data_IF_303307944355
#
_entry.id   IF_303307944355
#
_cell.length_a   1.000
_cell.length_b   1.000
_cell.length_c   1.000
_cell.angle_alpha   90.00
_cell.angle_beta   90.00
_cell.angle_gamma   90.00
#
_symmetry.space_group_name_H-M   'P 1'
#
loop_
_entity.id
_entity.type
_entity.pdbx_description
1 polymer ?
#
# COMPACT_ATOMS: atom_id res chain seq x y z
N UNK A 1 38.36 -2.37 -2.25
CA UNK A 1 38.80 -2.38 0.02
C UNK A 1 37.57 -3.67 0.20
N UNK A 2 38.64 -4.88 0.54
CA UNK A 2 37.88 -6.11 0.40
C UNK A 2 36.65 -6.54 1.09
N UNK A 3 36.62 -7.65 0.40
CA UNK A 3 35.86 -8.05 1.17
C UNK A 3 35.97 -9.08 2.93
N UNK A 4 35.53 -8.32 3.60
CA UNK A 4 35.93 -8.43 4.93
C UNK A 4 34.55 -8.76 5.84
N UNK A 5 34.21 -9.93 6.45
CA UNK A 5 33.33 -10.42 7.05
C UNK A 5 32.44 -9.10 8.02
N UNK A 6 30.92 -8.80 7.65
CA UNK A 6 30.78 -7.97 7.82
C UNK A 6 29.70 -8.42 9.05
N UNK A 7 30.06 -9.32 9.89
CA UNK A 7 29.70 -10.08 10.89
C UNK A 7 29.64 -8.96 12.02
N UNK A 8 30.58 -8.32 12.36
CA UNK A 8 30.74 -7.58 13.41
C UNK A 8 30.07 -6.23 13.26
N UNK A 9 29.25 -5.77 12.07
CA UNK A 9 27.89 -4.55 11.75
C UNK A 9 26.81 -5.00 12.05
N UNK A 10 26.54 -6.45 12.69
CA UNK A 10 25.43 -6.88 13.29
C UNK A 10 25.66 -7.39 14.57
N UNK A 11 25.87 -6.73 15.44
CA UNK A 11 25.80 -7.00 16.80
C UNK A 11 24.42 -7.27 17.36
N UNK A 12 24.69 -8.71 18.47
CA UNK A 12 23.38 -9.08 19.19
C UNK A 12 22.43 -8.76 19.49
N UNK A 13 22.78 -7.32 19.84
CA UNK A 13 21.34 -6.24 20.10
C UNK A 13 20.21 -5.85 19.10
N UNK A 14 21.35 -5.76 17.83
CA UNK A 14 20.88 -5.00 16.64
C UNK A 14 19.62 -6.50 16.17
N UNK A 15 20.12 -7.75 16.00
CA UNK A 15 19.14 -9.03 15.52
C UNK A 15 18.18 -9.24 16.58
N UNK A 16 18.34 -9.09 17.90
CA UNK A 16 17.14 -8.78 19.23
C UNK A 16 16.37 -7.89 18.85
N UNK A 17 16.66 -6.41 18.49
CA UNK A 17 15.70 -5.23 18.17
C UNK A 17 15.09 -6.08 16.86
N UNK A 18 15.69 -6.34 15.69
CA UNK A 18 15.16 -6.59 14.63
C UNK A 18 13.97 -7.94 14.50
N UNK A 19 14.14 -8.92 15.59
CA UNK A 19 13.22 -9.56 16.06
C UNK A 19 12.08 -9.20 16.82
N UNK A 20 12.21 -8.84 17.59
CA UNK A 20 11.56 -7.96 18.70
C UNK A 20 10.43 -6.99 17.43
N UNK A 21 10.68 -6.57 16.35
CA UNK A 21 10.00 -5.05 16.17
C UNK A 21 9.31 -6.11 14.85
N UNK A 22 9.98 -7.19 14.21
CA UNK A 22 9.27 -8.30 13.33
C UNK A 22 8.29 -8.92 13.90
N UNK A 23 8.42 -9.55 15.20
CA UNK A 23 7.42 -10.07 15.71
C UNK A 23 6.53 -9.17 16.12
N UNK A 24 6.63 -7.98 16.41
CA UNK A 24 5.53 -7.27 17.05
C UNK A 24 4.86 -6.72 15.57
N UNK A 25 5.20 -6.41 14.93
CA UNK A 25 4.73 -5.96 13.07
C UNK A 25 3.80 -7.25 12.66
N UNK A 26 4.28 -9.07 12.87
CA UNK A 26 3.72 -9.95 12.76
C UNK A 26 2.23 -9.40 13.51
N UNK A 27 2.32 -9.98 14.84
CA UNK A 27 1.56 -9.68 16.01
C UNK A 27 -0.12 -8.35 15.17
N UNK A 28 0.36 -7.48 15.26
CA UNK A 28 -0.10 -6.05 14.95
C UNK A 28 -0.84 -6.42 13.96
N UNK A 29 0.38 -6.66 12.64
CA UNK A 29 -0.51 -6.50 11.79
C UNK A 29 -1.30 -7.48 11.08
N UNK A 30 -1.34 -8.93 11.85
CA UNK A 30 -2.45 -9.89 11.66
C UNK A 30 -3.32 -9.36 11.97
N UNK A 31 -3.68 -8.82 13.24
CA UNK A 31 -4.60 -7.96 13.59
C UNK A 31 -5.52 -7.43 13.08
N UNK A 32 -4.36 -6.28 12.83
CA UNK A 32 -5.32 -5.32 11.81
C UNK A 32 -5.88 -5.15 10.41
N UNK A 33 -4.99 -6.46 9.69
CA UNK A 33 -5.46 -6.63 8.47
C UNK A 33 -6.39 -7.61 8.33
N UNK A 34 -6.45 -8.84 9.23
CA UNK A 34 -7.33 -9.81 9.52
C UNK A 34 -8.55 -9.21 9.69
N UNK A 35 -8.51 -8.42 10.77
CA UNK A 35 -10.11 -7.49 11.37
C UNK A 35 -10.28 -6.39 9.51
N UNK A 36 -9.40 -5.24 9.35
CA UNK A 36 -10.11 -4.65 8.18
C UNK A 36 -10.47 -5.92 7.16
N UNK A 37 -9.88 -6.94 6.59
CA UNK A 37 -10.45 -7.45 5.50
C UNK A 37 -11.92 -8.60 6.47
N UNK A 38 -11.98 -9.13 7.47
CA UNK A 38 -13.33 -9.27 8.22
C UNK A 38 -14.29 -7.97 8.18
N UNK A 39 -14.07 -6.61 8.28
CA UNK A 39 -15.19 -5.58 7.99
C UNK A 39 -15.46 -5.69 6.67
N UNK A 40 -14.47 -5.13 5.85
CA UNK A 40 -14.12 -4.81 4.32
C UNK A 40 -15.15 -6.51 3.68
N UNK A 41 -15.23 -7.31 3.91
CA UNK A 41 -15.69 -8.91 3.27
C UNK A 41 -17.60 -8.53 3.77
N UNK A 42 -17.13 -8.61 4.75
CA UNK A 42 -18.60 -8.78 5.65
C UNK A 42 -19.75 -7.88 6.55
N UNK A 43 -18.88 -7.03 7.15
CA UNK A 43 -19.91 -5.62 7.65
C UNK A 43 -20.27 -4.81 6.42
N UNK A 44 -19.52 -4.81 5.50
CA UNK A 44 -19.56 -3.56 4.91
C UNK A 44 -20.89 -4.19 3.48
N UNK A 45 -21.88 -3.27 3.28
CA UNK A 45 -23.30 -3.78 2.02
C UNK A 45 -22.58 -3.76 1.14
N UNK A 46 -22.19 -2.57 0.81
CA UNK A 46 -22.02 -2.07 -0.58
C UNK A 46 -20.41 -1.86 -1.37
N UNK A 47 -20.29 -2.84 -2.42
CA UNK A 47 -18.66 -2.86 -2.69
C UNK A 47 -18.47 -1.42 -3.45
N UNK A 48 -17.07 -0.77 -3.16
CA UNK A 48 -17.04 0.23 -3.77
C UNK A 48 -15.28 0.32 -4.06
N UNK A 49 -14.76 1.03 -5.04
CA UNK A 49 -13.44 0.89 -5.81
C UNK A 49 -12.67 0.78 -4.83
N UNK A 50 -12.43 1.38 -3.59
CA UNK A 50 -11.51 1.60 -2.98
C UNK A 50 -11.28 0.67 -1.74
N UNK A 51 -12.61 0.32 -1.34
CA UNK A 51 -13.12 -1.32 -0.76
C UNK A 51 -12.44 -2.49 -1.34
N UNK A 52 -12.26 -2.38 -2.36
CA UNK A 52 -11.93 -3.35 -3.47
C UNK A 52 -10.16 -3.19 -3.73
N UNK A 53 -9.74 -1.76 -3.27
CA UNK A 53 -8.16 -2.15 -3.43
C UNK A 53 -7.58 -1.91 -2.53
N UNK A 54 -8.52 -1.86 -1.38
CA UNK A 54 -7.74 -2.27 0.14
C UNK A 54 -8.08 -3.52 0.68
N UNK A 55 -9.52 -4.13 -0.26
CA UNK A 55 -9.35 -5.73 0.57
C UNK A 55 -8.31 -6.36 -0.12
N UNK A 56 -7.43 -6.10 -1.29
CA UNK A 56 -6.63 -6.32 -2.11
C UNK A 56 -4.98 -6.46 -1.59
N UNK A 57 -4.89 -4.86 -1.25
CA UNK A 57 -4.13 -4.78 -0.06
C UNK A 57 -3.94 -5.54 1.48
N UNK A 58 -4.92 -5.99 2.01
CA UNK A 58 -4.90 -6.74 3.26
C UNK A 58 -4.56 -8.24 3.00
N UNK A 59 -5.48 -8.42 1.74
CA UNK A 59 -4.86 -9.77 1.16
C UNK A 59 -3.24 -10.22 0.85
N UNK A 60 -2.40 -9.03 0.28
CA UNK A 60 -1.09 -8.93 0.25
C UNK A 60 -0.37 -8.80 1.38
N UNK A 61 -0.49 -8.02 1.91
CA UNK A 61 -0.02 -7.77 3.78
C UNK A 61 -0.04 -9.30 4.23
N UNK A 62 -1.61 -9.74 4.27
CA UNK A 62 -1.67 -11.06 5.38
C UNK A 62 -0.56 -12.54 4.41
N UNK A 63 -0.45 -12.34 3.60
CA UNK A 63 0.35 -13.40 2.33
C UNK A 63 2.37 -12.71 2.88
N UNK A 64 2.16 -11.72 3.17
CA UNK A 64 3.68 -11.56 3.70
C UNK A 64 3.64 -11.70 4.98
N UNK A 65 3.03 -11.30 5.52
CA UNK A 65 2.65 -11.33 7.03
C UNK A 65 3.29 -12.96 7.55
N UNK A 66 2.24 -13.64 7.01
CA UNK A 66 1.91 -15.52 6.91
C UNK A 66 3.52 -16.04 6.95
N UNK A 67 4.39 -15.28 5.15
CA UNK A 67 5.82 -15.41 5.09
C UNK A 67 6.70 -15.00 6.15
N UNK A 68 6.92 -14.27 7.39
CA UNK A 68 7.77 -13.71 8.07
C UNK A 68 7.85 -14.58 9.11
N UNK A 69 7.33 -15.67 9.68
CA UNK A 69 7.95 -16.58 10.33
C UNK A 69 9.05 -17.64 9.62
N UNK A 70 8.65 -18.07 8.58
CA UNK A 70 9.70 -18.80 7.26
C UNK A 70 10.84 -17.98 7.35
N UNK A 71 10.77 -16.97 7.30
CA UNK A 71 11.93 -15.89 6.85
C UNK A 71 12.49 -15.42 8.32
N UNK A 72 12.29 -15.90 9.29
CA UNK A 72 12.95 -15.43 10.26
C UNK A 72 13.38 -16.91 11.01
N UNK A 73 13.14 -18.05 10.53
CA UNK A 73 13.21 -19.32 10.55
C UNK A 73 14.54 -19.63 9.30
N UNK A 74 14.45 -19.38 8.12
CA UNK A 74 15.87 -19.53 7.03
C UNK A 74 16.66 -18.40 7.27
N UNK A 75 16.41 -17.36 8.37
CA UNK A 75 17.88 -16.23 8.56
C UNK A 75 18.66 -17.23 9.46
N UNK A 76 18.44 -18.34 9.94
CA UNK A 76 19.18 -19.23 11.29
C UNK A 76 20.29 -19.90 10.61
N UNK A 77 19.73 -20.64 9.72
CA UNK A 77 20.01 -22.20 8.63
C UNK A 77 21.11 -22.07 7.21
N UNK A 78 20.67 -20.50 6.82
CA UNK A 78 21.20 -19.97 5.64
C UNK A 78 20.74 -21.67 4.34
N UNK A 79 19.65 -22.17 4.55
CA UNK A 79 19.61 -23.23 3.67
C UNK A 79 18.13 -22.58 3.07
N UNK A 80 18.90 -23.06 1.73
CA UNK A 80 18.47 -22.40 -0.09
C UNK A 80 17.06 -23.47 -0.28
N UNK A 81 15.71 -23.56 0.30
CA UNK A 81 14.84 -24.55 0.46
C UNK A 81 13.80 -23.69 -0.37
N UNK A 82 12.82 -24.46 -0.86
CA UNK A 82 11.56 -24.01 -1.79
C UNK A 82 10.64 -23.41 -0.96
N UNK A 83 11.17 -23.41 0.48
CA UNK A 83 10.43 -22.52 1.54
C UNK A 83 10.77 -21.16 1.79
N UNK A 84 12.33 -21.38 1.77
CA UNK A 84 12.50 -19.76 1.66
C UNK A 84 12.66 -18.72 0.43
N UNK A 85 12.50 -19.70 -0.53
CA UNK A 85 12.34 -19.23 -2.06
C UNK A 85 10.86 -18.72 -1.84
N UNK A 86 9.83 -19.42 -1.26
CA UNK A 86 8.39 -18.82 -1.35
C UNK A 86 8.15 -17.66 -0.29
N UNK A 87 8.83 -17.96 0.77
CA UNK A 87 9.12 -16.56 1.70
C UNK A 87 9.61 -15.29 0.98
N UNK A 88 10.21 -15.57 0.37
CA UNK A 88 11.11 -14.46 -0.75
C UNK A 88 10.29 -13.57 -1.51
N UNK A 89 9.34 -14.63 -2.30
CA UNK A 89 8.42 -14.52 -3.53
C UNK A 89 7.73 -13.60 -2.87
N UNK A 90 7.32 -14.11 -1.33
CA UNK A 90 5.72 -13.49 -1.12
C UNK A 90 6.13 -12.57 -0.62
N UNK A 91 7.75 -12.18 -0.06
CA UNK A 91 7.92 -10.55 0.64
C UNK A 91 7.85 -9.44 -0.75
N UNK A 92 9.00 -10.22 -2.47
CA UNK A 92 8.88 -9.36 -3.51
C UNK A 92 7.14 -9.11 -3.93
N UNK A 93 6.36 -9.98 -3.85
CA UNK A 93 4.46 -9.85 -4.45
C UNK A 93 4.16 -8.90 -3.37
N UNK A 94 4.34 -8.88 -1.59
CA UNK A 94 3.39 -7.56 -1.47
C UNK A 94 4.20 -6.33 -1.51
N UNK A 95 5.77 -6.11 -1.60
CA UNK A 95 6.18 -4.94 -2.01
C UNK A 95 5.61 -4.19 -3.71
N UNK A 96 5.92 -5.13 -4.37
CA UNK A 96 5.57 -4.49 -5.50
C UNK A 96 3.94 -4.33 -5.36
N UNK A 97 3.00 -5.23 -4.97
CA UNK A 97 1.52 -5.10 -4.85
C UNK A 97 1.16 -3.65 -4.46
N UNK A 98 1.77 -3.57 -2.52
CA UNK A 98 1.48 -2.91 -2.28
C UNK A 98 1.66 -1.19 -2.53
N UNK A 99 2.90 -0.73 -3.29
CA UNK A 99 3.17 0.06 -4.34
C UNK A 99 2.56 0.28 -5.34
N UNK A 100 2.08 -1.04 -6.17
CA UNK A 100 1.13 -1.03 -7.46
C UNK A 100 -0.47 -0.24 -6.54
N UNK A 101 -1.14 -0.55 -5.67
CA UNK A 101 -1.95 -0.53 -5.49
C UNK A 101 -2.22 0.89 -4.72
N UNK A 102 -1.45 1.15 -3.88
CA UNK A 102 -1.18 2.79 -3.46
C UNK A 102 -1.41 3.76 -4.36
N UNK A 103 -0.56 3.53 -5.80
CA UNK A 103 -0.23 3.88 -6.91
C UNK A 103 -1.85 4.15 -6.98
N UNK A 104 -2.37 2.85 -7.59
CA UNK A 104 -4.10 2.88 -8.19
C UNK A 104 -5.14 3.23 -7.46
N UNK A 105 -4.65 3.39 -6.30
CA UNK A 105 -5.56 3.93 -5.28
C UNK A 105 -5.64 5.90 -5.19
N UNK A 106 -4.67 6.13 -5.62
CA UNK A 106 -4.28 7.33 -5.87
C UNK A 106 -4.60 8.16 -7.22
N UNK A 107 -4.50 7.43 -8.25
CA UNK A 107 -4.86 7.40 -9.52
C UNK A 107 -6.51 7.77 -9.59
N UNK A 108 -7.35 6.51 -8.94
CA UNK A 108 -8.55 6.75 -8.75
C UNK A 108 -9.08 8.15 -8.06
N UNK A 109 -8.52 8.06 -6.90
CA UNK A 109 -8.79 9.47 -6.33
C UNK A 109 -8.27 11.16 -7.12
N UNK A 110 -7.27 10.74 -7.46
CA UNK A 110 -6.99 11.98 -8.87
C UNK A 110 -8.30 12.32 -9.99
N UNK A 111 -8.39 11.47 -10.34
CA UNK A 111 -9.50 11.10 -11.08
C UNK A 111 -10.99 11.62 -10.40
N UNK A 112 -11.47 11.07 -9.70
CA UNK A 112 -12.31 11.06 -9.02
C UNK A 112 -12.70 12.82 -8.54
N UNK A 113 -11.25 13.65 -8.15
CA UNK A 113 -11.17 14.72 -7.98
C UNK A 113 -11.16 15.86 -9.24
N UNK A 114 -10.54 15.73 -9.95
CA UNK A 114 -10.12 16.50 -11.21
C UNK A 114 -11.03 16.40 -12.07
N UNK A 115 -11.41 14.80 -12.27
CA UNK A 115 -11.91 14.94 -13.38
C UNK A 115 -13.37 14.01 -13.06
N UNK A 116 -14.47 14.95 -12.70
CA UNK A 116 -15.79 14.08 -11.95
C UNK A 116 -16.22 13.79 -13.22
N UNK A 117 -16.65 13.86 -14.73
CA UNK A 117 -17.40 13.71 -15.72
C UNK A 117 -17.09 12.36 -15.96
N UNK A 118 -15.07 12.32 -16.13
CA UNK A 118 -14.78 11.04 -16.67
C UNK A 118 -14.54 9.73 -15.74
N UNK A 119 -14.67 10.45 -14.48
CA UNK A 119 -14.96 9.48 -13.29
C UNK A 119 -16.23 8.92 -13.34
N UNK A 120 -17.35 9.11 -13.47
CA UNK A 120 -18.60 8.59 -13.99
C UNK A 120 -17.97 7.02 -14.94
N UNK A 121 -17.37 7.51 -16.05
CA UNK A 121 -17.70 6.48 -16.72
C UNK A 121 -16.42 5.11 -16.53
N UNK A 122 -15.45 6.06 -15.94
CA UNK A 122 -13.68 5.41 -15.84
C UNK A 122 -13.98 4.56 -13.97
N UNK A 123 -14.67 4.74 -13.33
CA UNK A 123 -14.68 4.30 -11.42
C UNK A 123 -16.00 3.37 -11.49
N UNK A 124 -15.97 2.47 -11.64
CA UNK A 124 -16.78 1.32 -11.11
C UNK A 124 -16.31 0.00 -10.13
N UNK A 125 -16.89 -0.49 -9.14
CA UNK A 125 -16.75 -1.69 -9.01
C UNK A 125 -16.13 -2.92 -9.57
N UNK A 126 -16.00 -2.88 -10.33
CA UNK A 126 -16.18 -3.87 -11.70
C UNK A 126 -14.26 -3.97 -12.24
N UNK A 127 -14.25 -2.09 -12.53
CA UNK A 127 -13.42 -1.66 -13.29
C UNK A 127 -12.25 -1.72 -11.81
N UNK A 128 -12.38 -1.59 -10.91
CA UNK A 128 -11.30 -1.66 -9.98
C UNK A 128 -10.96 -2.94 -9.56
N UNK A 129 -11.93 -3.62 -9.83
CA UNK A 129 -11.55 -5.34 -9.57
C UNK A 129 -10.51 -5.46 -10.99
N UNK A 130 -10.88 -5.33 -11.85
CA UNK A 130 -10.12 -5.65 -13.13
C UNK A 130 -8.84 -4.58 -12.90
N UNK A 131 -8.58 -3.48 -12.63
CA UNK A 131 -7.33 -3.35 -12.07
C UNK A 131 -6.53 -3.91 -11.09
N UNK A 132 -7.34 -4.51 -10.12
CA UNK A 132 -6.25 -5.19 -9.08
C UNK A 132 -6.25 -6.84 -9.90
N UNK A 133 -7.23 -7.39 -10.19
CA UNK A 133 -6.65 -8.62 -11.27
C UNK A 133 -5.63 -8.22 -12.49
N UNK A 134 -5.60 -6.92 -13.16
CA UNK A 134 -3.81 -6.40 -14.01
C UNK A 134 -2.78 -6.58 -12.93
N UNK A 135 -3.29 -6.07 -11.84
CA UNK A 135 -1.85 -5.62 -11.10
C UNK A 135 -0.98 -7.00 -10.23
N UNK A 136 -2.41 -8.03 -9.72
CA UNK A 136 -1.49 -9.08 -9.14
C UNK A 136 -1.26 -9.81 -10.83
N UNK A 137 -1.82 -10.17 -12.00
CA UNK A 137 -1.21 -10.63 -12.89
C UNK A 137 0.16 -10.34 -13.28
N UNK A 138 0.16 -9.09 -13.31
CA UNK A 138 1.49 -8.08 -13.59
C UNK A 138 2.09 -8.26 -13.18
N UNK A 139 2.19 -8.37 -11.68
CA UNK A 139 2.99 -8.75 -10.29
C UNK A 139 3.80 -10.54 -10.44
N UNK A 140 2.54 -11.16 -10.45
CA UNK A 140 3.01 -12.84 -10.17
C UNK A 140 3.70 -12.78 -11.55
N UNK A 141 3.46 -12.66 -12.53
CA UNK A 141 3.81 -12.74 -14.00
C UNK A 141 5.48 -12.39 -14.05
N UNK A 142 5.87 -11.07 -13.35
CA UNK A 142 7.13 -10.90 -12.87
C UNK A 142 7.79 -11.35 -12.11
N UNK A 143 7.57 -11.92 -11.04
CA UNK A 143 8.05 -12.72 -10.43
C UNK A 143 8.20 -14.41 -10.91
N UNK A 144 7.15 -15.16 -11.50
CA UNK A 144 7.46 -16.16 -12.18
C UNK A 144 8.35 -16.32 -13.18
N UNK A 145 8.46 -14.91 -13.87
CA UNK A 145 9.80 -14.53 -15.08
C UNK A 145 10.89 -14.75 -14.49
N UNK A 146 10.76 -13.59 -13.44
CA UNK A 146 11.93 -13.67 -12.48
C UNK A 146 12.90 -15.22 -12.17
N UNK A 147 11.99 -15.82 -11.61
CA UNK A 147 12.34 -17.47 -11.35
C UNK A 147 12.65 -18.22 -12.49
N UNK A 148 11.83 -18.18 -13.63
CA UNK A 148 12.27 -18.82 -14.77
C UNK A 148 13.67 -18.02 -15.67
N UNK A 149 13.63 -17.10 -15.56
CA UNK A 149 14.32 -16.81 -16.67
C UNK A 149 16.07 -17.17 -15.78
N UNK A 150 16.26 -17.83 -15.41
CA UNK A 150 17.32 -18.43 -14.49
C UNK A 150 18.56 -17.18 -14.28
N UNK A 151 18.13 -16.18 -13.95
CA UNK A 151 18.44 -14.74 -13.41
C UNK A 151 19.87 -14.89 -11.84
N UNK A 152 19.74 -16.15 -12.10
CA UNK A 152 20.34 -16.80 -10.87
C UNK A 152 22.18 -17.16 -10.90
N UNK A 153 22.95 -16.03 -11.03
CA UNK A 153 24.06 -15.62 -10.18
C UNK A 153 23.91 -15.65 -8.51
N UNK A 154 23.25 -16.81 -8.46
CA UNK A 154 22.95 -17.29 -6.91
C UNK A 154 22.04 -17.11 -5.80
N UNK A 155 21.49 -18.46 -6.00
CA UNK A 155 20.94 -19.03 -4.55
C UNK A 155 19.75 -18.21 -3.93
N UNK A 156 18.41 -18.86 -4.22
CA UNK A 156 16.99 -17.81 -3.27
C UNK A 156 17.41 -18.52 -1.44
N UNK A 157 18.08 -17.31 -0.98
CA UNK A 157 17.54 -16.84 0.53
C UNK A 157 18.56 -16.07 1.00
N UNK A 158 17.79 -14.57 0.80
CA UNK A 158 18.43 -13.16 1.37
C UNK A 158 19.79 -12.74 1.27
N UNK A 159 20.92 -13.75 0.62
CA UNK A 159 22.05 -13.22 0.30
C UNK A 159 22.32 -12.83 -1.01
N UNK A 160 23.00 -12.02 -0.51
CA UNK A 160 23.48 -10.94 -1.85
C UNK A 160 24.93 -11.56 -2.22
N UNK A 161 25.03 -12.72 -3.21
CA UNK A 161 25.48 -12.66 -4.28
C UNK A 161 26.21 -12.39 -5.19
N UNK A 162 27.66 -11.91 -5.74
CA UNK A 162 27.79 -11.22 -6.19
C UNK A 162 27.80 -11.19 -8.01
N UNK A 163 26.20 -11.10 -8.28
CA UNK A 163 25.93 -10.95 -9.86
C UNK A 163 25.23 -9.54 -9.79
N UNK A 164 25.84 -8.50 -10.27
CA UNK A 164 25.16 -7.22 -10.59
C UNK A 164 24.09 -7.60 -12.27
N UNK A 165 23.23 -8.38 -11.72
CA UNK A 165 22.21 -8.29 -12.82
C UNK A 165 21.34 -6.99 -13.22
N UNK A 166 21.89 -6.13 -13.64
CA UNK A 166 21.48 -4.83 -14.22
C UNK A 166 19.31 -4.88 -14.55
N UNK A 167 19.50 -5.71 -15.13
CA UNK A 167 17.90 -5.94 -15.44
C UNK A 167 17.19 -6.18 -14.17
N UNK A 168 17.70 -6.86 -13.10
CA UNK A 168 16.60 -6.91 -12.26
C UNK A 168 16.85 -5.79 -11.47
N UNK A 169 18.13 -4.84 -11.01
CA UNK A 169 17.83 -3.48 -10.38
C UNK A 169 17.04 -2.69 -10.93
N UNK A 170 17.37 -2.18 -12.79
CA UNK A 170 16.73 -1.45 -13.23
C UNK A 170 14.97 -2.08 -13.20
N UNK A 171 14.55 -2.73 -13.06
CA UNK A 171 13.56 -2.95 -12.88
C UNK A 171 12.98 -3.24 -11.33
N UNK A 172 13.54 -3.07 -10.56
CA UNK A 172 13.14 -2.47 -9.33
C UNK A 172 13.14 -1.20 -9.18
N UNK A 173 14.13 -0.59 -9.76
CA UNK A 173 13.95 0.83 -9.83
C UNK A 173 12.66 1.64 -10.92
N UNK A 174 12.61 0.91 -11.77
CA UNK A 174 11.70 1.53 -12.21
C UNK A 174 10.09 1.48 -11.78
N UNK A 175 10.15 0.31 -11.20
CA UNK A 175 9.18 -0.45 -10.82
C UNK A 175 8.42 0.05 -9.19
N UNK A 176 9.20 1.04 -8.57
CA UNK A 176 9.29 2.13 -7.64
C UNK A 176 9.14 3.50 -8.18
N UNK A 177 10.38 4.62 -9.05
CA UNK A 177 10.39 5.47 -9.11
C UNK A 177 9.30 6.37 -10.01
N UNK A 178 8.91 5.18 -10.73
CA UNK A 178 7.50 5.36 -11.68
C UNK A 178 6.08 5.73 -10.73
N UNK A 179 5.67 4.55 -9.69
CA UNK A 179 4.64 4.63 -9.07
C UNK A 179 5.28 6.64 -8.40
N UNK A 180 5.98 6.40 -7.78
CA UNK A 180 6.21 7.42 -6.47
C UNK A 180 5.88 8.48 -7.75
N UNK A 181 6.70 8.81 -8.89
CA UNK A 181 6.01 9.94 -9.39
C UNK A 181 4.83 10.29 -10.28
N UNK A 182 3.93 8.95 -10.22
CA UNK A 182 2.14 9.04 -10.40
C UNK A 182 2.09 10.05 -8.91
N UNK A 183 2.52 8.96 -8.18
CA UNK A 183 1.88 9.40 -6.51
C UNK A 183 2.18 10.99 -5.93
N UNK A 184 3.31 11.31 -6.49
CA UNK A 184 3.39 12.58 -6.28
C UNK A 184 2.92 13.46 -6.83
N UNK A 185 2.40 13.32 -8.40
CA UNK A 185 2.03 14.21 -9.10
C UNK A 185 0.41 14.05 -8.48
N UNK A 186 -0.30 12.83 -8.59
CA UNK A 186 -1.54 12.42 -8.18
C UNK A 186 -1.95 13.35 -6.64
N UNK A 187 -1.20 13.19 -5.97
CA UNK A 187 -0.76 14.04 -4.97
C UNK A 187 -1.17 15.44 -4.56
N UNK A 188 -0.39 16.34 -5.09
CA UNK A 188 0.25 17.17 -5.72
C UNK A 188 -1.71 17.87 -6.21
N UNK A 189 -1.84 17.33 -6.85
CA UNK A 189 -3.16 17.41 -7.90
C UNK A 189 -4.48 17.85 -7.07
N UNK A 190 -5.09 16.56 -5.96
CA UNK A 190 -5.85 16.33 -5.36
C UNK A 190 -5.60 17.48 -4.22
N UNK A 191 -4.29 17.73 -3.84
CA UNK A 191 -4.33 19.09 -2.54
C UNK A 191 -4.16 20.48 -3.53
N UNK A 192 -4.09 20.68 -4.49
CA UNK A 192 -4.57 21.73 -5.35
C UNK A 192 -5.61 22.25 -5.91
N UNK A 193 -6.45 20.91 -6.24
CA UNK A 193 -8.03 21.12 -6.48
C UNK A 193 -8.46 21.41 -4.94
N UNK A 194 -8.27 21.07 -4.01
CA UNK A 194 -8.76 21.85 -2.55
C UNK A 194 -8.69 23.54 -2.12
N UNK A 195 -7.50 23.98 -2.86
CA UNK A 195 -7.04 25.08 -2.62
C UNK A 195 -8.17 25.83 -3.54
N UNK A 196 -8.27 25.36 -4.53
CA UNK A 196 -9.14 26.11 -5.66
C UNK A 196 -10.25 26.73 -5.67
N UNK A 197 -10.90 25.43 -4.55
CA UNK A 197 -12.50 25.39 -4.61
C UNK A 197 -13.09 26.12 -4.12
N UNK A 198 -14.20 27.29 -4.55
CA UNK A 198 -14.53 28.12 -3.69
C UNK A 198 -15.73 27.84 -2.52
N UNK A 199 -15.94 28.29 -1.55
CA UNK A 199 -16.74 27.53 -0.30
C UNK A 199 -18.19 27.27 -0.52
N UNK A 200 -18.23 27.79 -1.88
CA UNK A 200 -20.12 27.17 -2.23
C UNK A 200 -20.70 26.49 -2.12
N UNK A 201 -19.68 25.26 -1.97
CA UNK A 201 -20.34 23.61 -1.62
C UNK A 201 -19.54 22.93 -0.72
N UNK A 202 -19.97 23.02 0.70
CA UNK A 202 -19.17 22.42 1.66
C UNK A 202 -19.10 20.64 1.76
N UNK A 203 -20.28 20.26 1.26
CA UNK A 203 -20.27 19.03 0.60
C UNK A 203 -19.44 18.09 0.08
N UNK A 204 -19.31 18.97 -0.83
CA UNK A 204 -17.97 18.53 -1.89
C UNK A 204 -16.46 18.93 -1.73
N UNK A 205 -16.47 20.00 -0.92
CA UNK A 205 -15.20 20.42 -0.76
C UNK A 205 -15.04 19.19 0.85
N UNK A 206 -15.80 18.80 1.66
CA UNK A 206 -15.45 17.94 2.78
C UNK A 206 -15.21 16.31 1.95
N UNK A 207 -15.51 15.79 1.38
CA UNK A 207 -14.85 14.66 0.08
C UNK A 207 -13.79 14.80 -0.57
N UNK A 208 -13.30 16.07 -1.17
CA UNK A 208 -12.23 16.13 -1.68
C UNK A 208 -11.31 16.31 -0.34
N UNK A 209 -11.32 16.84 1.22
CA UNK A 209 -11.03 17.04 1.75
C UNK A 209 -10.08 15.46 2.18
N UNK A 210 -11.11 14.85 2.84
CA UNK A 210 -11.44 13.46 3.17
C UNK A 210 -10.31 12.38 1.77
N UNK A 211 -10.20 12.83 1.00
CA UNK A 211 -9.75 12.25 -0.67
C UNK A 211 -8.30 12.86 -0.44
N UNK A 212 -7.70 14.01 0.00
CA UNK A 212 -6.80 14.64 0.62
C UNK A 212 -6.15 14.02 1.41
N UNK A 213 -6.90 13.56 2.37
CA UNK A 213 -6.08 13.13 3.90
C UNK A 213 -5.82 11.30 3.12
N UNK A 214 -6.03 10.87 2.73
CA UNK A 214 -6.39 9.46 2.02
C UNK A 214 -4.98 9.73 1.39
N UNK A 215 -4.77 10.61 0.18
CA UNK A 215 -3.59 10.49 -0.86
C UNK A 215 -2.69 10.47 -0.06
N UNK A 216 -2.72 11.38 0.82
CA UNK A 216 -1.37 12.34 1.78
C UNK A 216 -0.56 11.19 2.56
N UNK A 217 -1.86 10.33 3.30
CA UNK A 217 -1.34 9.31 4.17
C UNK A 217 -0.74 8.35 3.24
N UNK A 218 -1.60 8.01 2.02
CA UNK A 218 -0.27 6.80 1.32
C UNK A 218 0.72 7.48 0.75
N UNK A 219 0.91 8.71 0.17
CA UNK A 219 2.28 9.17 0.14
C UNK A 219 3.22 9.13 1.44
N UNK A 220 2.61 9.28 2.46
CA UNK A 220 3.66 9.30 3.02
C UNK A 220 4.17 8.34 3.60
N UNK A 221 3.16 7.20 3.52
CA UNK A 221 3.58 5.80 4.58
C UNK A 221 4.54 5.11 3.36
N UNK A 222 4.68 5.32 2.02
CA UNK A 222 4.79 4.98 0.70
C UNK A 222 6.35 5.76 0.91
N UNK A 223 6.55 6.74 1.10
CA UNK A 223 7.58 7.32 0.68
C UNK A 223 8.81 6.56 2.64
N UNK A 224 7.88 6.80 3.85
CA UNK A 224 8.70 6.33 4.93
C UNK A 224 8.79 4.71 4.63
N UNK A 225 8.19 3.96 4.18
CA UNK A 225 8.41 2.63 3.87
C UNK A 225 9.12 1.73 2.89
N UNK A 226 9.30 2.60 1.95
CA UNK A 226 9.16 2.04 0.51
C UNK A 226 11.59 2.82 0.44
N UNK A 227 10.56 4.43 0.47
CA UNK A 227 12.04 4.80 -0.18
C UNK A 227 13.75 4.47 0.14
N UNK A 228 13.52 4.73 1.61
CA UNK A 228 15.01 4.31 1.89
C UNK A 228 15.77 3.11 1.79
N UNK A 229 14.78 2.32 1.12
CA UNK A 229 15.13 1.11 0.36
C UNK A 229 15.93 1.46 -0.91
N UNK A 230 15.14 1.68 -1.60
CA UNK A 230 15.21 2.24 -3.47
C UNK A 230 16.50 2.77 -3.31
N UNK A 231 16.84 3.94 -2.33
CA UNK A 231 17.59 5.27 -2.35
C UNK A 231 19.16 4.53 -2.25
N UNK A 232 18.90 4.09 -1.10
CA UNK A 232 20.02 3.30 -0.72
C UNK A 232 20.79 1.99 -1.97
N UNK A 233 19.36 1.35 -2.98
CA UNK A 233 19.75 0.64 -3.66
C UNK A 233 20.31 1.18 -4.78
N UNK A 234 19.64 2.79 -5.01
CA UNK A 234 20.16 3.27 -6.34
C UNK A 234 21.67 3.82 -5.90
N UNK A 235 21.95 4.14 -4.53
CA UNK A 235 23.40 5.17 -4.23
C UNK A 235 24.79 3.30 -4.61
N UNK A 236 24.15 2.32 -4.12
CA UNK A 236 25.06 1.07 -4.31
C UNK A 236 24.98 0.84 -5.91
N UNK A 237 24.52 1.13 -6.64
CA UNK A 237 24.71 0.96 -8.04
C UNK A 237 25.10 2.07 -8.94
N UNK A 238 24.91 3.11 -8.46
CA UNK A 238 25.11 4.31 -9.22
C UNK A 238 26.60 4.58 -8.72
N UNK A 239 27.04 4.65 -7.86
CA UNK A 239 28.54 4.34 -7.13
C UNK A 239 29.50 3.26 -7.33
N UNK A 240 28.61 2.11 -7.69
CA UNK A 240 29.12 0.46 -7.67
C UNK A 240 29.79 0.42 -5.94
N UNK A 241 28.98 0.74 -4.82
CA UNK A 241 29.53 0.54 -4.01
C UNK A 241 29.16 -0.56 -2.99
N UNK A 242 30.16 -1.77 -2.65
CA UNK A 242 29.55 -2.84 -2.27
C UNK A 242 31.00 -3.11 -0.38
N UNK A 243 30.12 -1.77 0.38
CA UNK A 243 30.66 -1.52 1.55
C UNK A 243 29.58 -2.59 2.57
N UNK A 244 30.31 -2.37 3.99
CA UNK A 244 29.73 -3.40 4.90
C UNK A 244 28.82 -2.19 5.18
N UNK A 245 28.68 -0.98 5.23
CA UNK A 245 27.71 -0.15 5.63
C UNK A 245 26.38 -0.16 4.55
N UNK A 246 26.66 0.11 3.49
CA UNK A 246 25.98 -0.29 2.46
C UNK A 246 24.68 -1.63 2.34
N UNK A 247 26.01 -2.25 2.21
CA UNK A 247 24.71 -3.78 2.91
C UNK A 247 23.84 -3.84 4.36
N UNK A 248 24.34 -3.31 5.04
CA UNK A 248 23.72 -2.79 6.16
C UNK A 248 22.34 -2.23 6.31
N UNK A 249 23.08 -0.46 6.09
CA UNK A 249 21.68 0.14 4.91
C UNK A 249 20.68 -0.47 4.28
N UNK A 250 21.35 -1.46 3.60
CA UNK A 250 19.82 -2.31 2.57
C UNK A 250 19.16 -3.36 3.26
N UNK A 251 19.54 -3.77 4.64
CA UNK A 251 18.92 -5.17 5.63
C UNK A 251 17.91 -3.95 6.05
N UNK A 252 18.56 -2.97 6.89
CA UNK A 252 17.90 -1.88 7.74
C UNK A 252 16.58 -1.51 7.20
N UNK A 253 16.70 -0.95 5.66
CA UNK A 253 15.58 -0.45 5.26
C UNK A 253 14.71 -1.36 4.07
N UNK A 254 15.11 -2.30 4.32
CA UNK A 254 14.46 -3.45 3.74
C UNK A 254 13.56 -4.00 4.70
N UNK A 255 14.34 -3.69 6.23
CA UNK A 255 13.34 -4.52 7.22
C UNK A 255 12.22 -2.90 7.97
N UNK A 256 12.65 -1.74 7.47
CA UNK A 256 11.54 -0.93 7.89
C UNK A 256 10.44 -1.03 6.56
N UNK A 257 10.57 -1.22 5.10
CA UNK A 257 9.57 -1.77 4.63
C UNK A 257 8.92 -2.59 5.24
N UNK A 258 8.45 -3.23 6.23
CA UNK A 258 8.22 -4.27 6.50
C UNK A 258 6.89 -3.56 7.47
N UNK A 259 7.19 -2.02 7.48
CA UNK A 259 5.94 -1.39 8.66
C UNK A 259 4.97 -1.55 7.54
N UNK A 260 4.74 -1.21 6.64
CA UNK A 260 3.60 -0.61 5.70
C UNK A 260 2.68 -1.60 6.05
N UNK A 261 3.12 -3.12 6.65
CA UNK A 261 1.14 -3.91 6.83
C UNK A 261 0.82 -3.45 7.54
N UNK A 262 1.34 -2.53 8.79
CA UNK A 262 0.20 -2.12 9.89
C UNK A 262 0.32 -1.03 9.59
N UNK A 263 1.03 -0.28 8.97
CA UNK A 263 0.33 1.30 8.57
C UNK A 263 -0.56 1.41 7.16
N UNK A 264 -0.69 0.41 6.33
CA UNK A 264 -2.01 0.48 5.71
C UNK A 264 -3.42 0.26 6.82
N UNK A 265 -3.25 0.03 7.91
CA UNK A 265 -4.68 0.25 8.65
C UNK A 265 -4.84 1.30 9.15
N UNK A 266 -4.04 2.76 8.48
CA UNK A 266 -4.63 4.29 8.78
C UNK A 266 -5.67 4.03 7.44
N UNK A 267 -5.31 3.88 6.36
CA UNK A 267 -6.19 3.47 5.11
C UNK A 267 -7.74 3.29 5.56
N UNK A 268 -7.55 1.96 6.25
CA UNK A 268 -8.78 1.32 6.38
C UNK A 268 -9.72 1.48 7.42
N UNK A 269 -9.11 2.77 8.08
CA UNK A 269 -9.89 3.82 9.08
C UNK A 269 -10.52 4.66 8.11
N UNK A 270 -9.88 5.33 7.20
CA UNK A 270 -10.49 6.68 6.18
C UNK A 270 -11.37 5.75 5.69
N UNK A 271 -11.43 4.49 4.91
CA UNK A 271 -12.79 3.80 4.46
C UNK A 271 -13.94 3.33 5.62
N UNK A 272 -13.42 3.33 6.99
CA UNK A 272 -14.80 2.73 8.24
C UNK A 272 -15.36 3.82 7.97
N UNK A 273 -14.41 5.30 8.29
CA UNK A 273 -14.91 6.92 8.49
C UNK A 273 -16.06 7.13 7.39
N UNK A 274 -15.56 6.80 6.43
CA UNK A 274 -16.85 7.05 4.58
C UNK A 274 -18.02 6.30 5.13
N UNK A 275 -17.89 5.26 5.59
CA UNK A 275 -19.59 4.08 5.82
C UNK A 275 -20.16 4.78 6.82
N UNK A 276 -19.67 5.01 7.92
CA UNK A 276 -19.92 4.91 9.09
C UNK A 276 -21.09 6.88 8.87
N UNK A 277 -20.24 7.61 8.37
CA UNK A 277 -20.74 8.57 7.95
C UNK A 277 -22.10 8.77 6.94
N UNK A 278 -21.60 7.97 6.09
CA UNK A 278 -22.65 7.69 4.87
C UNK A 278 -24.41 6.73 5.50
N UNK A 279 -23.92 5.87 6.32
CA UNK A 279 -24.91 5.55 7.05
C UNK A 279 -25.55 6.67 7.97
N UNK A 280 -24.85 7.35 8.23
CA UNK A 280 -25.65 8.36 9.26
C UNK A 280 -26.51 9.16 8.49
N UNK A 281 -25.89 9.70 7.80
CA UNK A 281 -26.76 10.32 6.50
C UNK A 281 -28.19 9.47 5.79
N UNK A 282 -28.16 8.96 6.17
CA UNK A 282 -29.52 7.57 5.21
C UNK A 282 -30.22 7.44 6.39
N UNK A 283 -30.10 7.43 7.86
CA UNK A 283 -30.70 7.57 8.64
C UNK A 283 -31.46 8.50 9.09
N UNK A 284 -30.67 9.41 8.82
CA UNK A 284 -31.44 11.07 9.60
C UNK A 284 -33.02 10.88 9.10
N UNK A 285 -34.44 11.31 10.06
CA UNK A 285 -35.36 10.86 9.71
C UNK A 285 -35.72 12.67 8.66
N UNK A 286 -37.00 12.24 7.73
CA UNK A 286 -37.43 13.13 6.74
C UNK A 286 -38.48 13.48 7.26
N UNK A 287 -37.95 14.52 8.53
CA UNK A 287 -39.36 15.39 9.73
C UNK A 287 -39.02 16.71 9.22
N UNK A 288 -39.85 17.13 8.12
CA UNK A 288 -40.92 18.79 8.43
C UNK A 288 -41.08 18.45 6.72
N UNK A 289 -42.22 17.92 6.29
CA UNK A 289 -43.46 18.23 5.36
C UNK A 289 -44.07 18.56 6.24
N UNK A 290 -44.61 20.04 6.55
CA UNK A 290 -45.46 20.54 7.34
C UNK A 290 -46.96 20.09 6.70
N UNK A 291 -47.58 19.25 7.16
CA UNK A 291 -48.87 19.21 6.63
C UNK A 291 -49.49 20.15 7.52
N UNK A 292 -49.93 21.48 6.97
CA UNK A 292 -50.63 22.20 7.14
C UNK A 292 -52.24 22.38 6.34
N UNK A 293 -53.42 21.32 6.69
CA UNK A 293 -54.62 21.63 6.13
C UNK A 293 -55.27 22.43 7.68
N UNK A 294 -55.35 23.12 8.03
CA UNK A 294 -56.90 23.23 8.89
C UNK A 294 -57.37 25.11 8.22
N UNK A 295 -58.70 24.80 7.47
CA UNK A 295 -59.65 25.68 7.86
C UNK A 295 -60.00 26.47 8.27
N UNK A 296 -60.27 27.43 7.08
CA UNK A 296 -60.71 29.06 7.25
C UNK A 296 -62.50 28.77 6.01
N UNK A 297 -63.38 28.06 6.54
CA UNK A 297 -64.95 28.41 6.15
C UNK A 297 -65.19 29.65 7.22
N UNK A 298 -65.55 30.70 6.02
CA UNK A 298 -66.91 31.73 7.23
C UNK A 298 -66.85 33.15 6.76
N UNK A 299 -68.25 33.53 5.82
CA UNK A 299 -68.76 33.97 5.38
C UNK A 299 -68.14 35.57 4.50
N UNK A 300 -68.93 35.71 3.56
CA UNK A 300 -69.95 37.03 3.37
C UNK A 300 -68.96 38.05 2.66
N UNK A 301 -68.68 38.81 1.47
CA UNK A 301 -69.65 39.75 0.89
C UNK A 301 -69.48 39.85 -0.82
#
# INVERSE_FOLDING_TARGET
MNNSNCSSWEPPAVKQVFLTYTGGLLALGLLLNGLALWVLCWRLPRWTETRIYMANLAVADLCLLCALPFFLYFQKTSEDTPLCQLSQAAYLLNRYMSISLVMAISVDRYVAVRHPLRARGLRSPGQAAAVCATLWAVVLGSLALRWFLDVQDGGFCFSVRSGRNAYTVVFSLLGFYLPLAVLVFCSLQVVTALTQRPEANPGQAEATRKASHMVLANLVIFVVCFLPFHVVLTVRVALGLETCAITMAIKITSRLSYANCCLDAICYYFVAKEFQEASVSTTSPRVKAHKSKDTLTVTLT
#
